data_IF_024590730316
#
_entry.id   IF_024590730316
#
_cell.length_a   1.000
_cell.length_b   1.000
_cell.length_c   1.000
_cell.angle_alpha   90.00
_cell.angle_beta   90.00
_cell.angle_gamma   90.00
#
_symmetry.space_group_name_H-M   'P 1'
#
loop_
_entity.id
_entity.type
_entity.pdbx_description
1 polymer ?
#
# COMPACT_ATOMS: atom_id res chain seq x y z
N UNK A 1 25.25 14.39 51.85
CA UNK A 1 24.34 13.09 51.31
C UNK A 1 22.97 13.61 50.63
N UNK A 2 22.57 14.45 50.55
CA UNK A 2 21.33 14.81 50.08
C UNK A 2 21.39 14.96 48.51
N UNK A 3 23.26 15.55 47.79
CA UNK A 3 23.31 15.26 46.49
C UNK A 3 23.43 13.92 45.85
N UNK A 4 23.73 13.46 46.97
CA UNK A 4 23.95 11.42 46.05
C UNK A 4 22.86 10.79 45.50
N UNK A 5 22.08 11.54 46.39
CA UNK A 5 20.21 10.36 45.90
C UNK A 5 19.78 11.29 44.89
N UNK A 6 19.77 12.75 44.74
CA UNK A 6 19.33 13.03 43.15
C UNK A 6 20.15 12.86 41.84
N UNK A 7 21.52 12.47 42.01
CA UNK A 7 22.25 12.19 40.73
C UNK A 7 22.10 11.19 40.45
N UNK A 8 22.11 9.87 41.59
CA UNK A 8 21.41 8.81 40.82
C UNK A 8 19.60 8.73 40.56
N UNK A 9 18.72 9.40 41.23
CA UNK A 9 17.55 9.59 40.49
C UNK A 9 17.90 10.04 38.53
N UNK A 10 18.49 11.13 38.28
CA UNK A 10 18.51 11.40 37.08
C UNK A 10 18.96 10.54 36.32
N UNK A 11 20.23 9.61 36.71
CA UNK A 11 20.81 9.00 35.65
C UNK A 11 19.99 7.93 35.25
N UNK A 12 18.99 7.18 36.15
CA UNK A 12 18.12 6.61 35.80
C UNK A 12 16.83 6.85 35.13
N UNK A 13 16.09 8.17 35.16
CA UNK A 13 15.34 8.92 34.20
C UNK A 13 16.63 8.80 32.85
N UNK A 14 17.52 9.13 32.76
CA UNK A 14 18.01 9.24 31.47
C UNK A 14 18.16 7.74 30.69
N UNK A 15 18.89 6.70 31.25
CA UNK A 15 18.15 5.57 31.30
C UNK A 15 17.23 4.90 30.24
N UNK A 16 16.09 5.17 31.10
CA UNK A 16 14.76 4.75 30.59
C UNK A 16 14.40 5.83 29.66
N UNK A 17 14.90 7.03 29.35
CA UNK A 17 14.21 7.56 28.01
C UNK A 17 15.03 6.55 26.72
N UNK A 18 16.23 6.33 27.15
CA UNK A 18 17.18 5.94 26.10
C UNK A 18 16.88 4.55 25.62
N UNK A 19 16.07 4.07 26.23
CA UNK A 19 15.38 2.73 26.10
C UNK A 19 14.16 3.29 25.28
N UNK A 20 13.18 4.12 25.27
CA UNK A 20 12.14 4.35 24.94
C UNK A 20 12.45 5.13 23.18
N UNK A 21 13.47 5.66 23.23
CA UNK A 21 13.82 6.24 21.47
C UNK A 21 14.69 4.64 20.73
N UNK A 22 15.07 3.65 21.30
CA UNK A 22 15.78 2.91 20.19
C UNK A 22 14.45 2.11 19.88
N UNK A 23 13.39 1.89 21.36
CA UNK A 23 12.16 0.93 20.36
C UNK A 23 11.18 1.45 19.28
N UNK A 24 11.59 2.95 18.94
CA UNK A 24 10.62 3.68 18.01
C UNK A 24 11.15 3.64 17.19
N UNK A 25 12.68 3.88 17.28
CA UNK A 25 13.51 3.40 16.06
C UNK A 25 13.61 1.79 15.45
N UNK A 26 12.69 0.67 15.82
CA UNK A 26 12.71 -0.61 15.61
C UNK A 26 11.54 -0.36 14.71
N UNK A 27 10.19 0.30 15.56
CA UNK A 27 9.07 0.37 14.43
C UNK A 27 9.09 0.80 13.23
N UNK A 28 9.92 1.89 13.47
CA UNK A 28 9.43 2.74 11.74
C UNK A 28 10.66 1.65 10.83
N UNK A 29 11.44 1.10 10.88
CA UNK A 29 12.31 0.35 10.31
C UNK A 29 10.92 -1.17 10.06
N UNK A 30 10.38 -1.27 11.06
CA UNK A 30 9.93 -2.51 10.60
C UNK A 30 8.49 -2.24 9.67
N UNK A 31 8.06 -0.69 9.63
CA UNK A 31 7.15 -0.77 8.63
C UNK A 31 7.79 -0.35 6.83
N UNK A 32 8.81 0.74 6.86
CA UNK A 32 9.74 0.64 5.78
C UNK A 32 9.90 -0.74 4.52
N UNK A 33 10.06 -2.05 5.76
CA UNK A 33 10.53 -3.34 5.17
C UNK A 33 9.29 -3.99 4.58
N UNK A 34 8.07 -3.82 5.07
CA UNK A 34 6.73 -4.20 4.52
C UNK A 34 6.20 -3.64 3.93
N UNK A 35 6.45 -2.61 3.48
CA UNK A 35 6.02 -1.38 2.22
C UNK A 35 6.72 -1.89 0.86
N UNK A 36 7.84 -2.09 1.15
CA UNK A 36 9.00 -2.45 0.08
C UNK A 36 8.42 -3.97 -0.43
N UNK A 37 7.86 -5.15 0.77
CA UNK A 37 7.49 -6.28 -0.38
C UNK A 37 6.05 -6.54 -0.58
N UNK A 38 5.28 -5.20 -0.13
CA UNK A 38 4.63 -5.25 -0.50
C UNK A 38 4.12 -4.55 -1.63
N UNK A 39 4.81 -3.74 -2.21
CA UNK A 39 5.19 -2.87 -3.68
C UNK A 39 5.63 -4.15 -5.04
N UNK A 40 6.07 -5.32 -3.91
CA UNK A 40 7.03 -6.44 -5.46
C UNK A 40 5.56 -7.14 -5.33
N UNK A 41 4.99 -7.67 -4.43
CA UNK A 41 3.85 -8.72 -4.67
C UNK A 41 2.28 -7.58 -5.74
N UNK A 42 2.57 -6.40 -5.56
CA UNK A 42 1.73 -5.95 -6.79
C UNK A 42 1.64 -6.19 -8.18
N UNK A 43 2.47 -7.02 -8.28
CA UNK A 43 3.03 -7.71 -9.81
C UNK A 43 2.39 -9.29 -9.89
N UNK A 44 1.95 -9.69 -8.93
CA UNK A 44 1.69 -10.95 -9.00
C UNK A 44 0.65 -11.40 -9.66
N UNK A 45 -0.56 -10.44 -10.25
CA UNK A 45 -1.74 -11.18 -10.55
C UNK A 45 -2.75 -11.25 -9.47
N UNK A 46 -3.96 -12.00 -9.72
CA UNK A 46 -5.03 -11.78 -9.06
C UNK A 46 -5.07 -11.88 -7.68
N UNK A 47 -5.98 -11.01 -6.51
CA UNK A 47 -5.44 -11.39 -5.19
C UNK A 47 -4.13 -10.96 -4.66
N UNK A 48 -3.37 -10.34 -5.27
CA UNK A 48 -1.75 -9.98 -4.92
C UNK A 48 -1.82 -8.48 -4.34
N UNK A 49 -2.90 -7.96 -4.40
CA UNK A 49 -3.19 -6.78 -3.84
C UNK A 49 -3.88 -6.44 -2.39
N UNK A 50 -2.70 -5.37 -1.48
CA UNK A 50 -4.37 -4.96 -0.52
C UNK A 50 -4.73 -3.83 -1.03
N UNK A 51 -5.92 -3.40 -0.48
CA UNK A 51 -7.32 -2.23 -0.74
C UNK A 51 -6.24 -0.82 -0.89
N UNK A 52 -5.88 -0.70 0.72
CA UNK A 52 -5.08 0.12 0.22
C UNK A 52 -4.29 0.73 -0.89
N UNK A 53 -3.39 -0.08 -1.66
CA UNK A 53 -2.68 -0.36 -3.21
C UNK A 53 -4.04 0.24 -4.59
N UNK A 54 -5.12 -0.15 -4.15
CA UNK A 54 -5.47 0.70 -4.96
C UNK A 54 -5.99 1.73 -5.77
N UNK A 55 -5.41 2.50 -4.91
CA UNK A 55 -5.20 4.25 -5.43
C UNK A 55 -4.18 4.61 -6.19
N UNK A 56 -3.12 4.28 -6.00
CA UNK A 56 -1.86 4.59 -6.45
C UNK A 56 -1.51 3.60 -7.49
N UNK A 57 -2.16 2.44 -7.58
CA UNK A 57 -1.90 1.35 -8.60
C UNK A 57 -3.32 1.87 -10.11
N UNK A 58 -3.88 1.89 -9.86
CA UNK A 58 -5.07 2.95 -10.63
C UNK A 58 -5.12 4.22 -10.79
N UNK A 59 -4.27 5.29 -10.09
CA UNK A 59 -3.62 6.65 -10.71
C UNK A 59 -2.58 5.88 -12.06
N UNK A 60 -1.82 5.16 -11.79
CA UNK A 60 -0.99 4.71 -12.74
C UNK A 60 -1.53 3.93 -14.15
N UNK A 61 -2.33 3.07 -13.43
CA UNK A 61 -3.23 2.66 -14.75
C UNK A 61 -3.76 3.84 -15.65
N UNK A 62 -4.34 4.52 -15.12
CA UNK A 62 -5.20 5.76 -16.06
C UNK A 62 -4.26 6.84 -15.91
N UNK A 63 -3.01 6.57 -16.09
CA UNK A 63 -2.19 8.03 -16.30
C UNK A 63 -2.29 8.01 -17.63
N UNK A 64 -2.47 7.57 -18.97
CA UNK A 64 -2.63 7.97 -20.05
C UNK A 64 -3.89 8.48 -20.81
N UNK A 65 -4.67 8.25 -20.15
CA UNK A 65 -6.18 8.12 -20.29
C UNK A 65 -6.42 10.30 -20.31
N UNK A 66 -7.21 10.13 -21.39
CA UNK A 66 -7.77 11.26 -21.12
C UNK A 66 -8.64 11.43 -20.37
N UNK A 67 -9.71 10.43 -20.43
CA UNK A 67 -11.05 9.59 -19.33
C UNK A 67 -10.22 9.55 -18.21
N UNK A 68 -9.89 10.22 -17.45
CA UNK A 68 -9.05 10.05 -15.58
C UNK A 68 -10.03 9.87 -14.62
N UNK A 69 -10.85 10.40 -14.98
CA UNK A 69 -12.21 10.03 -13.47
C UNK A 69 -12.43 9.10 -13.81
N UNK A 70 -13.14 8.70 -15.20
CA UNK A 70 -14.13 7.75 -15.38
C UNK A 70 -12.87 6.18 -15.38
N UNK A 71 -12.18 6.44 -15.27
CA UNK A 71 -10.99 5.57 -15.31
C UNK A 71 -10.33 5.36 -13.79
N UNK A 72 -10.27 5.60 -13.31
CA UNK A 72 -10.05 5.87 -11.71
C UNK A 72 -11.02 5.55 -11.12
N UNK A 73 -12.74 6.28 -11.48
CA UNK A 73 -13.84 5.58 -10.69
C UNK A 73 -13.49 3.51 -10.87
N UNK A 74 -13.78 3.47 -12.53
CA UNK A 74 -13.68 1.89 -12.55
C UNK A 74 -12.97 0.98 -12.05
N UNK A 75 -11.34 1.90 -12.34
CA UNK A 75 -10.33 0.81 -12.17
C UNK A 75 -10.57 0.43 -10.48
N UNK A 76 -10.83 1.49 -9.78
CA UNK A 76 -11.00 1.46 -8.17
C UNK A 76 -11.52 0.57 -7.97
N UNK A 77 -12.84 0.26 -8.55
CA UNK A 77 -14.00 -0.12 -7.90
C UNK A 77 -13.72 -2.02 -8.34
N UNK A 78 -13.01 -2.07 -9.22
CA UNK A 78 -12.47 -3.25 -10.06
C UNK A 78 -11.28 -3.90 -8.91
N UNK A 79 -10.58 -2.95 -8.55
CA UNK A 79 -9.01 -3.45 -7.92
C UNK A 79 -9.72 -3.78 -6.37
N UNK A 80 -11.14 -3.14 -5.79
CA UNK A 80 -11.64 -3.80 -4.57
C UNK A 80 -12.00 -5.23 -4.33
N UNK A 81 -12.66 -4.97 -5.64
CA UNK A 81 -13.60 -6.90 -5.88
C UNK A 81 -12.29 -7.15 -6.20
N UNK A 82 -11.27 -7.42 -6.89
CA UNK A 82 -10.28 -8.65 -7.75
C UNK A 82 -8.84 -8.33 -6.90
N UNK A 83 -8.70 -7.40 -6.45
CA UNK A 83 -7.03 -6.97 -5.75
C UNK A 83 -6.04 -7.44 -6.68
N UNK A 84 -6.04 -6.58 -7.93
CA UNK A 84 -5.30 -6.75 -9.12
C UNK A 84 -5.91 -5.70 -9.91
N UNK A 85 -4.75 -5.20 -10.61
CA UNK A 85 -4.64 -3.95 -11.68
C UNK A 85 -3.65 -4.51 -12.71
N UNK A 86 -4.13 -4.40 -13.60
CA UNK A 86 -3.22 -5.24 -14.84
C UNK A 86 -1.72 -4.13 -15.14
N UNK A 87 -0.58 -4.72 -15.59
CA UNK A 87 0.23 -3.53 -16.23
C UNK A 87 -0.08 -2.63 -16.62
N UNK A 88 0.95 -1.83 -16.55
CA UNK A 88 1.22 -0.81 -18.00
C UNK A 88 -0.14 0.31 -17.64
N UNK A 89 -0.55 0.92 -19.08
CA UNK A 89 -1.78 1.87 -19.20
C UNK A 89 -2.77 1.47 -19.57
N UNK A 90 -2.91 0.01 -20.68
CA UNK A 90 -3.58 -0.58 -21.71
C UNK A 90 -3.26 -2.06 -21.46
N UNK A 91 -4.37 -2.96 -22.10
CA UNK A 91 -4.34 -3.97 -21.75
C UNK A 91 -3.63 -4.94 -21.13
N UNK A 92 -3.13 -6.31 -21.27
CA UNK A 92 -2.64 -6.98 -20.13
C UNK A 92 -3.02 -7.47 -18.90
N UNK A 93 -4.45 -7.33 -19.49
CA UNK A 93 -5.77 -7.91 -18.67
C UNK A 93 -5.43 -9.41 -18.22
N UNK A 94 -4.93 -10.10 -19.23
CA UNK A 94 -4.54 -11.42 -18.70
C UNK A 94 -4.08 -11.71 -17.61
N UNK A 95 -3.47 -11.22 -17.20
CA UNK A 95 -2.81 -10.96 -15.35
C UNK A 95 -4.06 -11.04 -14.25
N UNK A 96 -4.79 -10.28 -14.52
CA UNK A 96 -6.17 -10.54 -13.89
C UNK A 96 -7.35 -10.72 -14.24
N UNK A 97 -7.51 -12.13 -14.05
CA UNK A 97 -9.11 -12.87 -14.92
C UNK A 97 -9.92 -12.20 -14.34
N UNK A 98 -10.01 -12.10 -13.25
CA UNK A 98 -11.25 -11.11 -12.14
C UNK A 98 -11.28 -9.57 -12.92
N UNK A 99 -10.81 -9.04 -12.79
CA UNK A 99 -10.96 -7.81 -13.37
C UNK A 99 -10.70 -7.87 -14.87
N UNK A 100 -10.35 -8.40 -15.71
CA UNK A 100 -10.60 -8.95 -17.28
C UNK A 100 -11.76 -9.37 -17.89
N UNK A 101 -12.87 -10.15 -17.02
CA UNK A 101 -13.85 -10.86 -17.53
C UNK A 101 -15.04 -10.33 -16.32
N UNK A 102 -14.56 -9.34 -15.74
CA UNK A 102 -16.01 -8.44 -14.95
C UNK A 102 -16.74 -7.88 -16.21
N UNK A 103 -18.21 -8.06 -17.00
CA UNK A 103 -19.02 -7.30 -18.21
C UNK A 103 -20.22 -6.48 -16.84
N UNK A 104 -19.94 -5.16 -18.46
CA UNK A 104 -21.20 -4.53 -17.85
C UNK A 104 -22.90 -5.19 -18.56
N UNK A 105 -23.57 -4.54 -17.97
CA UNK A 105 -25.02 -5.02 -18.74
C UNK A 105 -25.12 -5.42 -19.87
N UNK A 106 -24.44 -4.70 -20.92
CA UNK A 106 -24.23 -4.51 -22.08
C UNK A 106 -23.90 -5.44 -22.50
N UNK A 107 -22.73 -6.22 -22.01
CA UNK A 107 -21.86 -7.23 -21.91
C UNK A 107 -20.08 -6.99 -22.33
N UNK A 108 -20.21 -5.30 -22.20
CA UNK A 108 -18.53 -4.82 -22.76
C UNK A 108 -17.63 -4.72 -21.69
N UNK A 109 -16.29 -4.27 -21.07
CA UNK A 109 -15.76 -4.98 -20.15
C UNK A 109 -16.00 -3.73 -19.51
N UNK A 110 -16.48 -4.27 -18.39
CA UNK A 110 -16.44 -3.11 -17.06
C UNK A 110 -15.18 -1.99 -16.59
N UNK A 111 -13.48 -2.84 -16.69
CA UNK A 111 -12.97 -2.77 -15.78
C UNK A 111 -11.56 -1.77 -17.09
N UNK A 112 -11.10 -0.68 -16.66
CA UNK A 112 -10.21 -0.53 -17.76
C UNK A 112 -8.81 -1.17 -17.55
#
# INVERSE_FOLDING_TARGET
MAMAGRLLLLLAVAALLAVSLAEHEVLVRGSEEHDDNVYRVSKGGQGSLKIYQCSPECARRCGDTQYKNACLKFCNKCCAKCLCVPSGYYGNKAECPCYNNWKTKEGGPKCP
#
